data_IF_187058017455
#
_entry.id   IF_187058017455
#
_cell.length_a   1.000
_cell.length_b   1.000
_cell.length_c   1.000
_cell.angle_alpha   90.00
_cell.angle_beta   90.00
_cell.angle_gamma   90.00
#
_symmetry.space_group_name_H-M   'P 1'
#
loop_
_entity.id
_entity.type
_entity.pdbx_description
1 polymer ?
#
# COMPACT_ATOMS: atom_id res chain seq x y z
N UNK A 1 3.19 -0.09 11.38
CA UNK A 1 3.81 -1.23 10.98
C UNK A 1 4.31 -1.34 9.56
N UNK A 2 5.77 -0.82 9.51
CA UNK A 2 5.72 -0.70 7.87
C UNK A 2 6.66 -2.17 8.27
N UNK A 3 6.81 -2.50 6.67
CA UNK A 3 8.14 -3.61 6.09
C UNK A 3 9.70 -3.24 6.76
N UNK A 4 10.17 -1.82 6.94
CA UNK A 4 11.08 -1.61 8.21
C UNK A 4 10.76 -1.69 9.51
N UNK A 5 9.72 -1.52 10.12
CA UNK A 5 9.51 -2.21 11.47
C UNK A 5 9.56 -3.75 11.45
N UNK A 6 9.22 -4.48 10.30
CA UNK A 6 9.20 -6.12 10.94
C UNK A 6 10.98 -5.98 10.51
N UNK A 7 12.13 -5.32 9.72
CA UNK A 7 12.86 -5.69 9.52
C UNK A 7 14.07 -4.93 10.37
N UNK A 8 13.47 -5.02 11.90
CA UNK A 8 14.17 -4.17 12.96
C UNK A 8 14.47 -5.53 13.91
N UNK A 9 13.52 -6.65 13.69
CA UNK A 9 13.44 -7.70 14.52
C UNK A 9 14.05 -8.82 13.67
N UNK A 10 14.63 -8.94 12.26
CA UNK A 10 15.10 -9.30 11.38
C UNK A 10 16.58 -9.51 11.21
N UNK A 11 17.00 -11.06 11.76
CA UNK A 11 18.60 -11.51 11.88
C UNK A 11 19.72 -11.38 10.94
N UNK A 12 18.51 -10.99 10.03
CA UNK A 12 19.49 -11.33 7.89
C UNK A 12 19.61 -12.77 7.97
N UNK A 13 19.28 -14.02 8.71
CA UNK A 13 19.18 -15.01 8.31
C UNK A 13 18.75 -15.63 6.69
N UNK A 14 19.55 -16.83 6.05
CA UNK A 14 19.12 -16.94 5.17
C UNK A 14 17.99 -18.35 5.28
N UNK A 15 16.80 -18.01 4.46
CA UNK A 15 15.75 -18.50 4.79
C UNK A 15 14.88 -19.68 3.54
N UNK A 16 15.90 -20.02 3.02
CA UNK A 16 15.66 -21.04 1.62
C UNK A 16 14.84 -22.47 2.06
N UNK A 17 15.97 -22.81 3.60
CA UNK A 17 15.52 -23.99 4.03
C UNK A 17 14.83 -23.50 5.47
N UNK A 18 14.42 -22.38 5.60
CA UNK A 18 13.34 -22.19 7.39
C UNK A 18 12.07 -22.63 7.10
N UNK A 19 11.57 -23.65 8.23
CA UNK A 19 10.79 -24.34 8.79
C UNK A 19 10.03 -23.39 9.01
N UNK A 20 9.04 -22.42 8.53
CA UNK A 20 7.87 -21.49 8.78
C UNK A 20 6.64 -22.60 9.18
N UNK A 21 6.39 -23.95 9.28
CA UNK A 21 5.08 -24.76 10.09
C UNK A 21 5.81 -24.59 11.11
N UNK A 22 7.19 -25.48 11.63
CA UNK A 22 7.58 -26.06 12.99
C UNK A 22 7.49 -24.70 13.81
N UNK A 23 8.25 -23.14 13.14
CA UNK A 23 8.26 -22.41 14.40
C UNK A 23 6.88 -21.70 15.03
N UNK A 24 7.13 -21.11 16.26
CA UNK A 24 6.46 -20.27 17.17
C UNK A 24 4.96 -20.17 16.29
N UNK A 25 4.92 -18.84 15.37
CA UNK A 25 4.41 -18.57 14.90
C UNK A 25 3.33 -19.87 14.05
N UNK A 26 3.62 -20.46 13.21
CA UNK A 26 3.30 -21.38 12.90
C UNK A 26 2.54 -22.05 13.77
N UNK A 27 3.07 -22.72 14.68
CA UNK A 27 2.31 -23.48 16.05
C UNK A 27 1.37 -23.06 16.06
N UNK A 28 1.46 -21.28 16.67
CA UNK A 28 0.37 -20.68 17.51
C UNK A 28 -1.18 -20.81 16.34
N UNK A 29 -1.18 -21.03 14.57
CA UNK A 29 -2.19 -21.21 14.13
C UNK A 29 -2.31 -22.74 13.91
N UNK A 30 -1.71 -23.90 14.92
CA UNK A 30 -1.93 -25.31 15.03
C UNK A 30 -3.04 -25.26 16.83
N UNK A 31 -2.97 -24.35 17.13
CA UNK A 31 -3.84 -24.05 18.22
C UNK A 31 -5.59 -23.83 17.70
N UNK A 32 -6.23 -24.48 17.84
CA UNK A 32 -7.62 -24.28 18.14
C UNK A 32 -7.76 -24.59 19.31
N UNK A 33 -7.54 -23.39 20.40
CA UNK A 33 -7.75 -23.53 21.47
C UNK A 33 -8.47 -21.86 22.33
N UNK A 34 -8.94 -21.42 23.12
CA UNK A 34 -9.09 -20.72 23.59
C UNK A 34 -7.71 -20.09 24.08
N UNK A 35 -7.52 -18.72 23.50
CA UNK A 35 -6.58 -17.66 23.86
C UNK A 35 -6.60 -17.76 25.77
N UNK A 36 -5.03 -17.79 26.03
CA UNK A 36 -4.83 -17.98 27.51
C UNK A 36 -4.95 -16.32 27.87
N UNK A 37 -6.12 -16.11 28.86
CA UNK A 37 -5.92 -14.54 29.35
C UNK A 37 -4.51 -14.30 30.02
N UNK A 38 -3.98 -14.11 29.60
CA UNK A 38 -2.43 -12.97 29.68
C UNK A 38 -2.52 -11.69 30.05
N UNK A 39 -3.06 -10.88 31.05
CA UNK A 39 -2.96 -9.25 31.18
C UNK A 39 -1.72 -8.68 30.94
N UNK A 40 -0.97 -9.07 30.51
CA UNK A 40 0.60 -8.17 30.31
C UNK A 40 0.99 -8.21 28.89
N UNK A 41 1.24 -6.85 28.63
CA UNK A 41 2.25 -6.15 28.03
C UNK A 41 3.40 -6.29 27.25
N UNK A 42 3.83 -7.18 26.96
CA UNK A 42 5.35 -7.58 27.70
C UNK A 42 5.84 -6.72 25.85
N UNK A 43 6.72 -6.25 26.20
CA UNK A 43 7.34 -4.87 25.07
C UNK A 43 7.47 -5.88 23.76
N UNK A 44 6.60 -4.78 22.86
CA UNK A 44 5.57 -4.65 21.69
C UNK A 44 7.03 -5.13 20.31
N UNK A 45 7.75 -5.61 20.48
CA UNK A 45 8.68 -6.26 19.78
C UNK A 45 8.20 -7.72 18.80
N UNK A 46 7.66 -7.23 17.70
CA UNK A 46 7.26 -8.80 17.38
C UNK A 46 8.80 -9.47 17.06
N UNK A 47 8.45 -11.33 17.15
CA UNK A 47 9.24 -12.15 17.36
C UNK A 47 9.91 -12.53 16.16
N UNK A 48 11.29 -12.45 16.19
CA UNK A 48 12.19 -12.53 14.71
C UNK A 48 11.34 -13.46 14.07
N UNK A 49 10.65 -14.69 14.17
CA UNK A 49 9.55 -15.36 13.73
C UNK A 49 9.30 -14.75 12.83
N UNK A 50 8.14 -13.56 13.25
CA UNK A 50 7.29 -12.85 12.56
C UNK A 50 7.93 -11.81 11.50
N UNK A 51 9.14 -11.21 11.36
CA UNK A 51 10.12 -10.45 10.55
C UNK A 51 10.44 -11.54 9.56
N UNK A 52 10.45 -12.93 9.84
CA UNK A 52 11.44 -13.55 8.62
C UNK A 52 10.26 -13.72 7.92
N UNK A 53 8.34 -13.96 8.12
CA UNK A 53 8.00 -14.29 7.35
C UNK A 53 7.49 -12.86 6.92
N UNK A 54 7.63 -11.57 6.94
CA UNK A 54 7.48 -10.33 6.20
C UNK A 54 8.21 -10.28 5.36
N UNK A 55 9.86 -10.84 5.61
CA UNK A 55 10.83 -10.76 4.75
C UNK A 55 10.06 -11.48 2.99
N UNK A 56 10.04 -12.89 3.53
CA UNK A 56 9.32 -13.88 2.91
C UNK A 56 8.48 -13.52 2.17
N UNK A 57 7.53 -12.58 2.44
CA UNK A 57 6.10 -12.20 1.82
C UNK A 57 6.02 -11.13 1.01
N UNK A 58 7.17 -10.16 1.71
CA UNK A 58 8.10 -9.30 0.52
C UNK A 58 8.30 -10.07 -0.68
N UNK A 59 9.59 -10.87 -0.42
CA UNK A 59 10.05 -11.15 -1.57
C UNK A 59 9.22 -11.94 -2.69
N UNK A 60 8.10 -12.90 -2.59
CA UNK A 60 7.06 -13.45 -2.93
C UNK A 60 5.93 -12.49 -3.68
N UNK A 61 5.71 -10.92 -2.82
CA UNK A 61 5.26 -9.94 -3.52
C UNK A 61 5.71 -9.03 -4.82
N UNK A 62 7.03 -9.03 -3.97
CA UNK A 62 7.97 -8.06 -5.55
C UNK A 62 8.34 -9.22 -6.71
N UNK A 63 8.05 -10.40 -6.66
CA UNK A 63 8.18 -11.51 -7.27
C UNK A 63 7.01 -11.50 -8.21
N UNK A 64 5.56 -11.63 -7.89
CA UNK A 64 4.48 -10.91 -8.22
C UNK A 64 3.92 -12.41 -7.89
N UNK A 65 4.76 -13.78 -6.95
CA UNK A 65 4.56 -14.94 -6.24
C UNK A 65 3.50 -15.13 -5.54
N UNK A 66 3.44 -14.16 -4.77
CA UNK A 66 2.29 -13.81 -3.97
C UNK A 66 0.31 -14.70 -4.35
N UNK A 67 0.93 -14.26 -5.70
CA UNK A 67 -1.10 -14.31 -5.87
C UNK A 67 -0.64 -15.45 -7.41
N UNK A 68 0.48 -15.79 -7.37
CA UNK A 68 0.32 -16.94 -8.87
C UNK A 68 0.69 -18.18 -8.22
N UNK A 69 0.26 -19.16 -10.00
CA UNK A 69 -0.19 -20.79 -10.11
C UNK A 69 -1.00 -21.36 -9.17
N UNK A 70 -1.66 -21.07 -8.06
CA UNK A 70 -2.35 -21.71 -7.28
C UNK A 70 -4.12 -21.41 -7.58
N UNK A 71 -4.13 -20.59 -8.11
CA UNK A 71 -5.70 -20.19 -8.01
C UNK A 71 -5.84 -20.25 -9.84
N UNK A 72 -6.48 -21.56 -10.13
CA UNK A 72 -6.64 -21.80 -11.68
C UNK A 72 -8.02 -20.88 -12.11
N UNK A 73 -8.35 -20.03 -11.64
CA UNK A 73 -9.80 -18.85 -11.39
C UNK A 73 -9.59 -17.19 -11.15
N UNK A 74 -8.29 -16.91 -11.14
CA UNK A 74 -7.56 -15.55 -10.81
C UNK A 74 -8.45 -14.57 -11.69
N UNK A 75 -8.33 -14.70 -13.11
CA UNK A 75 -8.83 -14.08 -14.34
C UNK A 75 -10.54 -13.62 -13.85
N UNK A 76 -10.72 -15.20 -13.42
CA UNK A 76 -12.50 -14.72 -13.54
C UNK A 76 -12.55 -14.27 -12.09
N UNK A 77 -12.27 -14.38 -11.46
CA UNK A 77 -12.71 -13.85 -10.22
C UNK A 77 -12.40 -12.12 -9.72
N UNK A 78 -11.01 -12.18 -10.58
CA UNK A 78 -11.06 -10.70 -10.81
C UNK A 78 -11.97 -9.99 -11.47
N UNK A 79 -12.23 -10.60 -12.63
CA UNK A 79 -13.75 -9.90 -13.78
C UNK A 79 -14.87 -9.49 -13.07
N UNK A 80 -15.10 -11.31 -12.36
CA UNK A 80 -16.86 -11.20 -11.45
C UNK A 80 -16.37 -9.90 -10.84
N UNK A 81 -15.05 -9.31 -9.75
CA UNK A 81 -14.97 -8.45 -8.46
C UNK A 81 -14.89 -7.32 -9.48
N UNK A 82 -14.42 -6.73 -10.43
CA UNK A 82 -14.85 -5.80 -11.24
C UNK A 82 -15.98 -5.75 -11.94
N UNK A 83 -16.65 -6.50 -12.26
CA UNK A 83 -18.03 -6.35 -12.96
C UNK A 83 -19.21 -5.96 -11.29
N UNK A 84 -18.85 -6.37 -10.46
CA UNK A 84 -19.83 -6.45 -9.43
C UNK A 84 -19.44 -5.18 -8.78
N UNK A 85 -18.06 -4.39 -8.81
CA UNK A 85 -17.48 -3.08 -8.58
C UNK A 85 -18.21 -2.19 -9.74
N UNK A 86 -18.85 -2.40 -10.83
CA UNK A 86 -18.85 -1.48 -11.34
C UNK A 86 -17.71 -1.10 -12.55
N UNK A 87 -16.94 -1.59 -12.61
CA UNK A 87 -15.27 -1.02 -13.20
C UNK A 87 -14.67 -0.25 -12.34
N UNK A 88 -14.35 -0.50 -10.82
CA UNK A 88 -14.23 0.83 -10.22
C UNK A 88 -12.33 -0.15 -9.95
N UNK A 89 -12.24 -1.35 -9.96
CA UNK A 89 -11.02 -1.90 -10.27
C UNK A 89 -10.36 -0.98 -11.43
N UNK A 90 -10.64 -1.86 -12.88
CA UNK A 90 -10.67 -1.28 -13.92
C UNK A 90 -10.01 0.55 -14.17
N UNK A 91 -11.29 1.52 -13.71
CA UNK A 91 -11.08 2.89 -13.33
C UNK A 91 -9.82 3.32 -12.68
N UNK A 92 -9.82 2.41 -11.19
CA UNK A 92 -8.68 3.03 -10.40
C UNK A 92 -7.30 2.21 -11.09
N UNK A 93 -7.32 1.43 -11.99
CA UNK A 93 -6.16 0.66 -12.58
C UNK A 93 -5.45 1.57 -13.40
N UNK A 94 -6.37 2.39 -14.03
CA UNK A 94 -6.17 3.17 -15.52
C UNK A 94 -5.74 4.38 -14.80
N UNK A 95 -6.08 4.84 -13.78
CA UNK A 95 -5.67 6.27 -12.96
C UNK A 95 -4.06 6.09 -12.33
N UNK A 96 -3.84 5.07 -11.72
CA UNK A 96 -2.49 4.65 -11.21
C UNK A 96 -1.54 4.52 -12.48
N UNK A 97 -1.98 4.00 -13.70
CA UNK A 97 -1.04 4.05 -14.74
C UNK A 97 -0.61 5.39 -15.38
N UNK A 98 -2.04 6.25 -15.75
CA UNK A 98 -1.80 7.57 -15.98
C UNK A 98 -1.05 8.46 -15.09
N UNK A 99 -1.23 8.29 -13.75
CA UNK A 99 -0.23 9.43 -12.80
C UNK A 99 1.29 8.77 -13.13
N UNK A 100 1.70 7.35 -13.09
CA UNK A 100 3.13 6.94 -13.41
C UNK A 100 3.34 7.35 -14.53
N UNK A 101 2.22 7.75 -15.73
CA UNK A 101 2.99 8.05 -17.15
C UNK A 101 2.75 9.34 -17.52
N UNK A 102 1.89 10.47 -17.16
CA UNK A 102 1.68 11.35 -17.53
C UNK A 102 2.02 12.80 -16.26
N UNK A 103 1.81 12.31 -15.10
CA UNK A 103 2.72 13.54 -13.73
C UNK A 103 4.08 14.15 -13.95
N UNK A 104 4.96 12.99 -14.15
CA UNK A 104 6.51 13.31 -14.11
C UNK A 104 6.74 14.39 -15.34
N UNK A 105 5.54 14.31 -16.64
CA UNK A 105 5.88 15.17 -17.46
C UNK A 105 5.19 16.67 -17.36
N UNK A 106 4.05 16.58 -16.80
CA UNK A 106 3.26 17.60 -16.38
C UNK A 106 3.88 18.26 -15.70
N UNK A 107 4.44 17.16 -14.64
CA UNK A 107 5.43 18.65 -13.15
C UNK A 107 6.76 18.95 -13.87
N UNK A 108 7.42 18.24 -15.14
CA UNK A 108 8.68 18.93 -15.20
C UNK A 108 8.10 20.24 -15.96
N UNK A 109 7.24 20.05 -16.78
CA UNK A 109 6.84 21.50 -17.68
C UNK A 109 6.35 22.51 -16.90
N UNK A 110 6.17 22.10 -15.95
CA UNK A 110 5.32 23.12 -14.54
C UNK A 110 6.45 23.91 -13.94
N UNK A 111 7.70 23.12 -13.56
CA UNK A 111 8.66 23.15 -12.92
C UNK A 111 9.90 24.42 -14.01
N UNK A 112 9.23 24.84 -15.42
CA UNK A 112 10.89 24.68 -15.95
C UNK A 112 11.77 23.57 -17.08
N UNK A 113 11.69 22.37 -16.32
CA UNK A 113 12.86 21.96 -16.91
C UNK A 113 12.42 21.75 -18.56
N UNK A 114 13.86 22.30 -19.58
CA UNK A 114 13.48 22.64 -20.80
C UNK A 114 13.31 20.96 -21.52
N UNK A 115 12.61 21.09 -22.71
CA UNK A 115 12.03 19.82 -22.97
C UNK A 115 13.35 19.53 -24.12
N UNK A 116 14.55 19.92 -24.07
CA UNK A 116 15.63 19.52 -25.16
C UNK A 116 16.92 18.85 -24.57
N UNK A 117 16.70 18.32 -23.55
CA UNK A 117 18.09 16.93 -22.95
C UNK A 117 17.28 16.02 -22.67
N UNK A 118 18.15 15.21 -24.17
CA UNK A 118 17.33 13.55 -23.98
C UNK A 118 16.99 12.94 -22.58
N UNK A 119 17.23 13.38 -21.52
CA UNK A 119 17.31 13.10 -20.23
C UNK A 119 16.17 12.84 -19.32
N UNK A 120 15.52 11.45 -19.39
CA UNK A 120 14.24 11.19 -18.50
C UNK A 120 14.97 11.77 -17.26
N UNK A 121 16.40 11.54 -16.81
CA UNK A 121 16.94 11.39 -15.00
C UNK A 121 16.51 12.71 -14.48
N UNK A 122 16.00 13.64 -15.48
CA UNK A 122 15.90 15.05 -14.84
C UNK A 122 14.28 15.12 -14.39
N UNK A 123 13.21 14.51 -15.01
CA UNK A 123 11.71 14.60 -14.34
C UNK A 123 11.70 14.33 -12.94
N UNK A 124 10.88 15.26 -12.21
CA UNK A 124 10.34 14.57 -11.00
C UNK A 124 9.84 12.93 -11.00
N UNK A 125 10.32 12.03 -9.79
CA UNK A 125 9.58 11.19 -9.71
C UNK A 125 8.18 11.14 -9.18
N UNK A 126 7.55 9.90 -9.85
CA UNK A 126 6.04 9.99 -9.11
C UNK A 126 5.94 8.82 -8.54
N UNK A 127 5.87 8.29 -7.47
CA UNK A 127 5.27 7.44 -6.63
C UNK A 127 3.91 7.10 -5.62
N UNK A 128 3.55 6.19 -6.17
CA UNK A 128 2.38 5.68 -5.18
C UNK A 128 3.08 5.01 -3.75
N UNK A 129 1.87 5.70 -2.74
CA UNK A 129 2.28 4.49 -1.74
C UNK A 129 0.75 4.18 -1.25
N UNK A 130 0.79 3.32 -0.15
CA UNK A 130 -0.30 2.10 0.17
C UNK A 130 -0.42 2.50 1.53
N UNK A 131 -1.37 3.40 2.36
CA UNK A 131 -1.35 3.46 3.67
C UNK A 131 -2.93 2.62 4.32
N UNK A 132 -2.78 1.60 4.82
CA UNK A 132 -3.89 1.17 4.75
C UNK A 132 -3.94 0.86 6.60
N UNK A 133 -5.84 0.51 6.86
CA UNK A 133 -5.83 0.02 8.01
C UNK A 133 -5.85 -1.44 8.67
N UNK A 134 -5.67 -2.22 7.59
CA UNK A 134 -5.81 -3.74 7.50
C UNK A 134 -4.30 -4.18 7.95
N UNK A 135 -3.82 -5.28 8.43
CA UNK A 135 -2.48 -5.63 8.74
C UNK A 135 -1.43 -6.08 7.25
N UNK A 136 -0.18 -5.93 7.66
CA UNK A 136 0.68 -5.51 6.27
C UNK A 136 0.34 -6.79 5.75
N UNK A 137 0.52 -8.34 5.90
CA UNK A 137 0.32 -9.59 5.22
C UNK A 137 -0.93 -9.78 4.28
N UNK A 138 -2.11 -9.28 4.86
CA UNK A 138 -2.95 -9.17 4.52
C UNK A 138 -3.31 -8.27 3.27
N UNK A 139 -2.68 -6.83 3.58
CA UNK A 139 -3.07 -5.72 2.66
C UNK A 139 -2.00 -6.58 1.31
N UNK A 140 -0.93 -7.21 1.57
CA UNK A 140 0.17 -7.14 0.48
C UNK A 140 -0.85 -8.42 -0.52
N UNK A 141 -1.83 -9.32 0.22
CA UNK A 141 -2.39 -10.37 -0.84
C UNK A 141 -2.74 -9.46 -1.24
N UNK A 142 -3.70 -8.53 -0.60
CA UNK A 142 -5.22 -8.09 -1.31
C UNK A 142 -4.76 -7.20 -2.56
N UNK A 143 -3.74 -6.77 -2.41
CA UNK A 143 -3.26 -5.62 -3.64
C UNK A 143 -2.87 -6.55 -4.73
N UNK A 144 -2.13 -7.98 -4.58
CA UNK A 144 -1.65 -8.90 -5.69
C UNK A 144 -3.06 -9.80 -5.83
N UNK A 145 -3.56 -9.94 -5.38
CA UNK A 145 -4.94 -10.58 -6.02
C UNK A 145 -5.93 -9.67 -6.68
N UNK A 146 -5.70 -8.36 -6.72
CA UNK A 146 -6.56 -7.19 -7.67
C UNK A 146 -5.56 -6.73 -8.12
N UNK A 147 -4.46 -6.62 -8.31
CA UNK A 147 -3.74 -6.52 -9.93
C UNK A 147 -3.01 -4.94 -9.26
N UNK A 148 -2.93 -4.98 -8.06
CA UNK A 148 -2.25 -3.78 -7.73
C UNK A 148 -1.15 -3.73 -7.25
N UNK A 149 -0.67 -4.76 -7.30
CA UNK A 149 0.87 -5.18 -6.88
C UNK A 149 2.04 -4.44 -7.86
N UNK A 150 1.49 -4.08 -9.34
CA UNK A 150 2.37 -3.38 -9.82
C UNK A 150 2.70 -2.00 -9.62
N UNK A 151 1.68 -1.76 -8.47
CA UNK A 151 1.69 0.22 -8.90
C UNK A 151 2.36 0.61 -7.58
N UNK A 152 2.38 -0.37 -6.65
CA UNK A 152 2.85 -0.35 -5.60
C UNK A 152 4.05 -0.79 -4.98
N UNK A 153 5.22 -0.74 -4.69
CA UNK A 153 6.22 -1.78 -4.33
C UNK A 153 5.48 -1.70 -2.61
N UNK A 154 6.33 -3.25 -2.74
CA UNK A 154 6.54 -3.41 -1.23
C UNK A 154 6.40 -2.71 -0.08
N UNK A 155 8.10 -2.37 -0.18
CA UNK A 155 8.21 -1.58 1.16
C UNK A 155 7.48 0.02 0.89
N UNK A 156 6.29 0.32 0.17
CA UNK A 156 5.72 1.63 -0.17
C UNK A 156 4.05 1.29 0.25
N UNK A 157 3.94 0.14 1.28
CA UNK A 157 3.06 -0.43 1.79
C UNK A 157 2.82 -0.16 3.23
N UNK A 158 2.19 0.46 3.25
CA UNK A 158 2.07 0.84 5.65
C UNK A 158 0.87 0.25 6.00
N UNK A 159 1.19 -0.18 7.10
CA UNK A 159 -0.15 -0.73 7.66
C UNK A 159 -0.49 0.65 8.89
N UNK A 160 -1.43 1.02 8.96
CA UNK A 160 -2.02 1.60 10.40
C UNK A 160 -2.28 1.02 11.40
N UNK A 161 -2.99 -0.07 11.08
CA UNK A 161 -3.17 -0.59 12.29
C UNK A 161 -3.01 -0.24 13.20
N UNK A 162 -1.68 -0.11 13.80
CA UNK A 162 -1.07 0.30 15.12
C UNK A 162 -0.83 1.53 15.73
N UNK A 163 -0.57 2.53 14.36
CA UNK A 163 -0.05 3.43 15.03
C UNK A 163 -0.79 4.93 14.11
N UNK A 164 -1.80 4.37 13.30
CA UNK A 164 -3.18 4.94 12.57
C UNK A 164 -2.51 5.71 11.76
N UNK A 165 -3.10 6.61 10.66
CA UNK A 165 -2.47 6.73 9.64
C UNK A 165 -1.64 8.12 9.58
N UNK A 166 -2.03 9.45 11.09
CA UNK A 166 -1.22 10.38 10.97
C UNK A 166 0.48 10.03 11.26
N UNK A 167 0.47 8.67 11.94
CA UNK A 167 1.53 8.76 12.53
C UNK A 167 2.80 7.52 10.87
N UNK A 168 1.82 6.85 10.13
CA UNK A 168 1.96 6.63 8.91
C UNK A 168 2.72 7.64 8.03
N UNK A 169 1.85 8.69 7.85
CA UNK A 169 2.30 9.91 6.83
C UNK A 169 3.38 10.08 7.49
N UNK A 170 3.86 11.40 8.78
CA UNK A 170 4.62 11.90 9.61
C UNK A 170 6.04 10.26 9.03
N UNK A 171 5.81 9.25 8.77
CA UNK A 171 7.12 8.41 8.51
C UNK A 171 7.31 8.75 7.64
N UNK A 172 6.32 8.86 6.28
CA UNK A 172 6.57 9.35 4.93
C UNK A 172 7.21 10.48 4.77
N UNK A 173 6.52 11.04 5.52
CA UNK A 173 7.50 12.83 5.41
C UNK A 173 9.17 12.52 5.78
N UNK A 174 9.23 11.58 7.09
CA UNK A 174 10.71 11.43 7.23
C UNK A 174 11.60 11.10 6.14
N UNK A 175 10.28 9.82 5.27
CA UNK A 175 11.28 9.14 4.22
C UNK A 175 11.78 9.16 3.56
N UNK A 176 11.09 10.59 2.59
CA UNK A 176 11.03 11.25 0.96
C UNK A 176 12.12 12.30 1.29
N UNK A 177 12.51 12.55 0.49
CA UNK A 177 13.79 13.84 0.15
C UNK A 177 12.53 15.26 0.46
N UNK A 178 12.89 16.20 1.35
CA UNK A 178 12.42 17.36 1.82
C UNK A 178 11.73 18.52 1.10
N UNK A 179 12.47 18.25 -0.57
CA UNK A 179 11.82 18.76 -1.76
C UNK A 179 10.54 17.95 -1.92
N UNK A 180 9.89 16.59 -1.95
CA UNK A 180 8.94 15.98 -2.15
C UNK A 180 7.50 16.89 -1.50
N UNK A 181 6.92 16.75 -2.62
CA UNK A 181 5.26 17.30 -2.33
C UNK A 181 4.63 15.63 -2.07
N UNK A 182 3.40 15.73 -1.09
CA UNK A 182 2.81 14.55 -1.13
C UNK A 182 1.29 15.33 -1.60
N UNK A 183 0.35 14.14 -1.89
CA UNK A 183 -1.37 14.23 -1.82
C UNK A 183 -1.62 13.08 -1.43
N UNK A 184 -2.71 12.78 -0.29
CA UNK A 184 -3.39 12.11 0.18
C UNK A 184 -4.77 11.76 0.00
N UNK A 185 -4.88 10.75 -0.99
CA UNK A 185 -5.99 10.37 -1.72
C UNK A 185 -6.60 9.10 -0.90
N UNK A 186 -8.55 9.53 -0.83
CA UNK A 186 -8.93 8.41 -0.10
C UNK A 186 -10.53 8.74 0.69
N UNK A 187 -11.40 7.67 0.73
CA UNK A 187 -12.48 8.06 1.12
C UNK A 187 -13.12 8.03 2.68
N UNK A 188 -11.98 7.98 3.57
CA UNK A 188 -12.06 8.32 5.27
C UNK A 188 -11.95 9.43 5.62
N UNK A 189 -12.48 9.65 6.82
CA UNK A 189 -12.11 10.70 7.28
C UNK A 189 -10.50 10.39 8.16
N UNK A 190 -10.27 9.46 8.47
CA UNK A 190 -8.80 9.52 9.06
C UNK A 190 -7.54 10.36 8.06
N UNK A 191 -7.97 9.68 7.00
CA UNK A 191 -6.52 9.97 6.32
C UNK A 191 -6.80 11.70 5.97
N UNK A 192 -8.40 11.99 5.81
CA UNK A 192 -8.46 13.14 5.39
C UNK A 192 -7.80 13.96 7.01
N UNK A 193 -8.39 14.01 7.98
CA UNK A 193 -7.72 14.34 9.20
C UNK A 193 -6.11 13.96 9.17
N UNK A 194 -5.16 12.95 8.99
CA UNK A 194 -3.69 13.26 8.73
C UNK A 194 -3.34 14.06 7.58
N UNK A 195 -4.07 13.96 6.75
CA UNK A 195 -3.23 15.01 5.33
C UNK A 195 -3.55 16.55 6.17
N UNK A 196 -4.61 16.50 6.62
CA UNK A 196 -4.64 18.32 7.12
C UNK A 196 -3.80 18.77 8.20
N UNK A 197 -3.81 17.30 9.38
CA UNK A 197 -2.35 17.74 10.45
C UNK A 197 -0.89 17.84 9.54
N UNK A 198 -0.89 17.47 8.64
CA UNK A 198 0.24 18.08 8.07
C UNK A 198 0.56 18.35 6.70
N UNK A 199 -0.75 19.49 6.52
CA UNK A 199 -0.85 20.81 5.20
C UNK A 199 -0.61 19.59 3.97
N UNK A 200 -0.79 18.51 3.97
CA UNK A 200 -1.32 17.94 2.27
C UNK A 200 -2.68 18.12 1.78
N UNK A 201 -2.60 18.58 0.55
CA UNK A 201 -3.56 17.95 -0.48
C UNK A 201 -4.22 17.19 0.19
N UNK A 202 -5.57 17.11 0.16
CA UNK A 202 -6.66 15.67 0.29
C UNK A 202 -7.47 15.19 -0.85
N UNK A 203 -7.65 14.34 -1.52
CA UNK A 203 -8.33 14.24 -3.15
C UNK A 203 -9.55 13.10 -2.29
N UNK A 204 -10.55 13.95 -2.04
CA UNK A 204 -11.56 12.72 -1.41
C UNK A 204 -12.19 11.69 -2.69
N UNK A 205 -12.05 10.16 -2.44
CA UNK A 205 -12.59 9.80 -3.42
C UNK A 205 -14.13 9.20 -2.68
N UNK A 206 -15.28 9.39 -3.46
CA UNK A 206 -16.44 8.72 -3.17
C UNK A 206 -16.89 7.79 -4.09
N UNK A 207 -17.28 6.75 -3.39
CA UNK A 207 -17.76 5.86 -3.77
C UNK A 207 -19.54 6.36 -4.47
N UNK A 208 -19.62 7.30 -5.11
CA UNK A 208 -20.86 7.94 -5.91
C UNK A 208 -20.57 7.38 -7.27
N UNK A 209 -21.64 6.96 -7.74
CA UNK A 209 -21.63 6.60 -9.36
C UNK A 209 -21.42 7.93 -10.40
N UNK A 210 -20.51 8.14 -11.28
CA UNK A 210 -20.41 9.19 -12.30
C UNK A 210 -21.62 9.01 -13.04
N UNK A 211 -22.99 9.40 -12.37
CA UNK A 211 -23.89 10.12 -12.94
C UNK A 211 -24.02 11.31 -13.25
N UNK A 212 -23.32 11.19 -14.70
CA UNK A 212 -24.29 12.25 -15.23
C UNK A 212 -25.40 12.28 -15.61
N UNK A 213 -26.37 12.37 -14.47
CA UNK A 213 -27.92 11.91 -14.53
C UNK A 213 -28.39 11.36 -13.56
N UNK A 214 -28.83 11.54 -12.67
CA UNK A 214 -29.98 11.18 -11.76
C UNK A 214 -29.76 10.18 -10.38
N UNK A 215 -29.78 10.78 -9.48
CA UNK A 215 -29.69 10.02 -7.71
C UNK A 215 -30.46 8.71 -7.72
N UNK A 216 -29.50 8.44 -7.34
CA UNK A 216 -30.43 7.24 -5.90
C UNK A 216 -29.49 6.39 -4.69
N UNK A 217 -30.20 6.27 -3.77
CA UNK A 217 -29.26 6.35 -2.35
C UNK A 217 -28.49 4.78 -2.66
N UNK A 218 -27.30 4.83 -1.77
CA UNK A 218 -27.24 3.45 -0.88
C UNK A 218 -26.10 2.79 -1.52
N UNK A 219 -24.55 2.77 -0.89
CA UNK A 219 -23.57 1.76 -1.46
C UNK A 219 -23.19 1.63 -0.18
N UNK A 220 -22.40 0.26 0.05
CA UNK A 220 -21.64 -0.02 1.24
C UNK A 220 -20.39 0.24 1.12
N UNK A 221 -19.42 0.67 1.85
CA UNK A 221 -18.15 1.11 2.10
C UNK A 221 -17.44 -0.07 1.64
N UNK A 222 -16.82 -0.03 0.60
CA UNK A 222 -15.43 -1.07 0.40
C UNK A 222 -14.44 -0.55 0.84
N UNK A 223 -13.54 -1.36 1.44
CA UNK A 223 -11.93 -0.78 2.34
C UNK A 223 -10.99 0.47 2.01
N UNK A 224 -11.13 1.54 2.99
CA UNK A 224 -10.22 2.66 2.64
C UNK A 224 -8.62 2.22 1.76
N UNK A 225 -8.65 2.47 0.58
CA UNK A 225 -7.22 2.39 0.48
C UNK A 225 -6.90 4.05 -0.08
N UNK A 226 -6.18 4.25 1.02
CA UNK A 226 -5.48 5.83 0.60
C UNK A 226 -4.29 5.18 -0.22
N UNK A 227 -4.31 5.48 -1.14
CA UNK A 227 -3.57 5.73 -2.86
C UNK A 227 -2.76 7.43 -1.96
N UNK A 228 -1.29 7.35 -1.84
CA UNK A 228 -0.69 8.97 -1.32
C UNK A 228 0.37 8.77 -2.40
N UNK A 229 0.34 9.74 -3.36
CA UNK A 229 1.22 10.56 -4.40
C UNK A 229 1.85 11.49 -4.38
N UNK A 230 3.35 10.83 -4.42
CA UNK A 230 4.52 11.47 -4.10
C UNK A 230 5.54 11.87 -5.62
N UNK A 231 5.72 13.40 -5.08
CA UNK A 231 6.45 14.05 -6.63
C UNK A 231 7.39 14.76 -5.92
N UNK A 232 8.70 14.14 -6.04
CA UNK A 232 9.53 15.04 -5.44
C UNK A 232 10.35 15.64 -6.95
N UNK A 233 11.10 16.56 -6.55
CA UNK A 233 11.93 17.35 -7.62
C UNK A 233 13.61 16.96 -6.92
N UNK A 234 14.17 16.32 -7.80
CA UNK A 234 15.60 15.86 -7.29
C UNK A 234 16.47 17.26 -7.74
N UNK A 235 17.13 17.72 -6.02
CA UNK A 235 17.86 18.72 -5.71
C UNK A 235 19.32 18.19 -5.92
N UNK A 236 20.40 18.39 -6.97
CA UNK A 236 21.73 18.19 -7.33
C UNK A 236 22.57 17.08 -7.16
#
# INVERSE_FOLDING_TARGET
MSLEDAAAADDGRDLASYDFDGDVVGRIQSCEGPAPASNDPGPCTPPPEAAYRYREAHRRYSLGLLADAALPSSDRLWHATDTLAAGWLTAAQGLLAACLAHLPVLLGAALGTPPHAGVRDHLPQVRHVAVTSSDLLPSLAKLALFRLDRFFAGRDVLSSRVHGKLECFARLRDRFPGSAAFVAIGDGREEEAAAAALGWPFIKVSLGRCTLGRAEKGGVPLTSLTVMEIAGALGI
#
